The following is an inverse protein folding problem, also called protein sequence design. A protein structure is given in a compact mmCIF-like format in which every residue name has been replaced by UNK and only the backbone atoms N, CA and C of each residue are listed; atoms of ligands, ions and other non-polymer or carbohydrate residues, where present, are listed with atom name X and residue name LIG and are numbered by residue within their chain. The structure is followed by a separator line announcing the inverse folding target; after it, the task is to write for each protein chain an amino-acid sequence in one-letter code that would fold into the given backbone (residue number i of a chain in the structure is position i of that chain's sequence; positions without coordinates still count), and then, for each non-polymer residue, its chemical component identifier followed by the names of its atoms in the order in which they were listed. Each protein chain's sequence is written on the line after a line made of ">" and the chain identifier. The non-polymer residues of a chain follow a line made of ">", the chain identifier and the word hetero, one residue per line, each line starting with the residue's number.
data_IF_807459974933
#
_entry.id   IF_807459974933
#
_cell.length_a   1.000
_cell.length_b   1.000
_cell.length_c   1.000
_cell.angle_alpha   90.00
_cell.angle_beta   90.00
_cell.angle_gamma   90.00
#
_symmetry.space_group_name_H-M   'P 1'
#
loop_
_entity.id
_entity.type
_entity.pdbx_description
1 polymer ?
#
# COMPACT_ATOMS: atom_id res chain seq x y z
N UNK A 1 1.60 14.38 -10.59
CA UNK A 1 3.09 14.61 -11.10
C UNK A 1 3.19 14.98 -12.61
N UNK A 2 2.96 14.75 -13.67
CA UNK A 2 2.81 15.28 -14.75
C UNK A 2 2.36 16.36 -14.90
N UNK A 3 1.26 16.79 -14.44
CA UNK A 3 0.55 18.25 -14.29
C UNK A 3 2.04 19.34 -14.08
N UNK A 4 2.20 18.59 -12.62
CA UNK A 4 3.03 19.64 -12.05
C UNK A 4 4.32 19.70 -12.92
N UNK A 5 5.40 18.62 -13.22
CA UNK A 5 6.57 19.01 -14.24
C UNK A 5 5.89 19.61 -15.68
N UNK A 6 4.77 19.63 -16.31
CA UNK A 6 4.02 20.68 -17.40
C UNK A 6 3.88 21.98 -16.99
N UNK A 7 3.88 22.35 -15.33
CA UNK A 7 3.85 23.59 -15.20
C UNK A 7 5.55 23.94 -14.84
N UNK A 8 6.59 23.27 -14.81
CA UNK A 8 8.10 23.58 -14.57
C UNK A 8 8.09 23.19 -13.58
N UNK A 9 7.54 22.52 -12.77
CA UNK A 9 7.71 22.17 -11.61
C UNK A 9 8.75 20.83 -11.25
N UNK A 10 10.13 20.60 -10.77
CA UNK A 10 10.82 19.69 -10.75
C UNK A 10 9.80 18.79 -9.63
N UNK A 11 9.08 17.53 -10.06
CA UNK A 11 8.04 16.66 -9.57
C UNK A 11 8.44 15.27 -9.85
N UNK A 12 8.80 14.15 -8.63
CA UNK A 12 9.04 13.20 -8.49
C UNK A 12 7.32 12.12 -7.86
N UNK A 13 7.22 11.31 -9.03
CA UNK A 13 6.41 10.05 -8.23
C UNK A 13 6.54 8.93 -7.50
N UNK A 14 6.16 9.02 -5.49
CA UNK A 14 6.36 7.86 -5.69
C UNK A 14 5.50 6.58 -5.01
N UNK A 15 5.26 5.15 -5.94
CA UNK A 15 4.17 5.05 -5.66
C UNK A 15 4.32 2.88 -4.95
N UNK A 16 3.44 2.46 -4.69
CA UNK A 16 3.42 0.86 -4.01
C UNK A 16 3.54 0.06 -5.69
N UNK A 17 4.67 -1.15 -5.35
CA UNK A 17 4.63 -2.04 -6.03
C UNK A 17 2.76 -2.83 -6.24
N UNK A 18 2.63 -2.95 -7.25
CA UNK A 18 1.46 -3.90 -7.37
C UNK A 18 1.39 -5.29 -7.07
N UNK A 19 0.44 -5.91 -6.47
CA UNK A 19 0.56 -7.32 -6.21
C UNK A 19 -0.41 -8.28 -6.90
N UNK A 20 0.21 -9.68 -6.97
CA UNK A 20 -0.47 -10.38 -8.38
C UNK A 20 -1.91 -10.58 -7.74
N UNK A 21 -2.47 -11.11 -6.51
CA UNK A 21 -3.36 -11.19 -6.21
C UNK A 21 -4.13 -10.05 -6.61
N UNK A 22 -4.17 -8.75 -6.21
CA UNK A 22 -5.23 -7.43 -6.98
C UNK A 22 -5.21 -7.79 -8.82
N UNK A 23 -3.98 -7.69 -9.25
CA UNK A 23 -3.60 -7.74 -10.62
C UNK A 23 -4.20 -8.70 -11.38
N UNK A 24 -4.29 -9.97 -10.97
CA UNK A 24 -5.30 -10.97 -11.57
C UNK A 24 -6.72 -11.15 -11.18
N UNK A 25 -6.96 -10.27 -10.26
CA UNK A 25 -8.84 -9.96 -9.25
C UNK A 25 -8.90 -8.93 -10.09
N UNK A 26 -10.82 -8.71 -9.50
CA UNK A 26 -11.61 -7.54 -9.33
C UNK A 26 -10.65 -6.25 -9.52
N UNK A 27 -9.57 -5.94 -8.79
CA UNK A 27 -9.11 -4.66 -9.01
C UNK A 27 -8.12 -4.45 -9.96
N UNK A 28 -7.84 -5.40 -10.71
CA UNK A 28 -6.55 -5.09 -11.52
C UNK A 28 -5.37 -4.61 -11.04
N UNK A 29 -4.67 -3.82 -11.94
CA UNK A 29 -3.30 -3.42 -11.66
C UNK A 29 -2.82 -2.15 -11.08
N UNK A 30 -1.88 -1.57 -10.47
CA UNK A 30 -1.91 -0.78 -9.73
C UNK A 30 -0.77 0.56 -10.53
N UNK A 31 -0.61 0.35 -11.68
CA UNK A 31 0.58 1.63 -12.38
C UNK A 31 -0.07 2.11 -13.09
N UNK A 32 -1.63 2.26 -13.17
CA UNK A 32 -2.65 3.83 -13.59
C UNK A 32 -3.21 3.06 -14.40
N UNK A 33 -3.91 4.27 -15.14
CA UNK A 33 -4.57 3.69 -16.36
C UNK A 33 -4.78 4.89 -17.30
N UNK A 34 -5.48 4.56 -18.79
CA UNK A 34 -5.71 6.06 -19.34
C UNK A 34 -3.97 6.61 -19.50
N UNK A 35 -4.67 7.79 -20.20
CA UNK A 35 -3.17 8.66 -20.07
C UNK A 35 -1.97 8.63 -18.92
N UNK A 36 -2.60 8.47 -17.44
CA UNK A 36 -2.01 8.70 -16.74
C UNK A 36 -1.64 7.33 -15.71
N UNK A 37 -0.22 6.77 -16.31
CA UNK A 37 0.33 5.42 -16.43
C UNK A 37 1.59 5.71 -16.07
N UNK A 38 2.55 5.12 -15.41
CA UNK A 38 3.86 4.56 -15.02
C UNK A 38 4.19 3.76 -15.60
N UNK A 39 5.02 3.87 -16.54
CA UNK A 39 5.39 2.43 -17.43
C UNK A 39 7.07 1.64 -17.14
N UNK A 40 7.26 0.30 -18.06
CA UNK A 40 6.48 -0.72 -18.28
C UNK A 40 5.56 -1.28 -17.44
N UNK A 41 4.19 -0.77 -17.49
CA UNK A 41 2.80 -1.15 -16.92
C UNK A 41 2.85 -2.35 -16.72
N UNK A 42 3.16 -3.25 -17.89
CA UNK A 42 2.57 -4.68 -17.67
C UNK A 42 3.61 -5.24 -17.01
N UNK A 43 4.93 -5.47 -17.26
CA UNK A 43 6.47 -5.84 -16.41
C UNK A 43 5.81 -5.09 -14.94
N UNK A 44 5.47 -4.05 -14.96
CA UNK A 44 5.56 -3.62 -13.52
C UNK A 44 4.24 -4.45 -12.32
N UNK A 45 3.29 -4.94 -13.70
CA UNK A 45 1.93 -5.92 -12.83
C UNK A 45 2.45 -6.93 -12.40
N UNK A 46 3.25 -7.58 -13.30
CA UNK A 46 3.86 -8.86 -13.27
C UNK A 46 5.28 -9.28 -12.29
N UNK A 47 5.36 -8.14 -11.38
CA UNK A 47 6.63 -8.56 -10.67
C UNK A 47 8.06 -8.11 -11.33
N UNK A 48 7.76 -7.32 -12.31
CA UNK A 48 9.56 -7.26 -13.13
C UNK A 48 10.80 -7.13 -12.13
N UNK A 49 10.32 -5.99 -11.03
CA UNK A 49 11.20 -6.16 -9.80
C UNK A 49 12.32 -6.90 -9.01
N UNK A 50 11.23 -8.21 -8.67
CA UNK A 50 11.94 -8.85 -7.97
C UNK A 50 11.13 -8.70 -6.17
N UNK A 51 11.42 -7.73 -5.89
CA UNK A 51 10.86 -7.35 -4.53
C UNK A 51 9.89 -8.19 -4.13
N UNK A 52 8.71 -7.94 -4.60
CA UNK A 52 8.00 -8.81 -3.91
C UNK A 52 8.30 -10.82 -3.70
N UNK A 53 9.31 -11.29 -4.50
CA UNK A 53 9.54 -13.02 -4.79
C UNK A 53 10.75 -12.76 -3.84
N UNK A 54 11.49 -11.92 -3.19
CA UNK A 54 12.45 -12.20 -2.18
C UNK A 54 11.69 -11.88 -1.14
N UNK A 55 10.74 -10.76 -0.65
CA UNK A 55 9.93 -10.58 0.37
C UNK A 55 9.27 -12.11 0.33
N UNK A 56 9.08 -12.61 -0.25
CA UNK A 56 7.91 -13.79 -0.20
C UNK A 56 9.03 -14.85 0.39
N UNK A 57 10.09 -15.15 0.13
CA UNK A 57 11.21 -15.89 0.09
C UNK A 57 11.73 -15.78 1.42
N UNK A 58 11.81 -14.18 2.08
CA UNK A 58 12.85 -13.93 3.39
C UNK A 58 11.24 -14.73 4.41
N UNK A 59 10.04 -14.35 3.90
CA UNK A 59 8.95 -14.79 4.95
C UNK A 59 8.86 -16.28 4.88
N UNK A 60 9.15 -16.99 3.78
CA UNK A 60 9.13 -18.86 3.68
C UNK A 60 10.12 -19.41 4.42
N UNK A 61 11.67 -18.67 4.76
CA UNK A 61 12.71 -18.99 5.42
C UNK A 61 12.60 -18.94 6.74
N UNK A 62 11.82 -18.06 7.05
CA UNK A 62 11.60 -18.36 8.60
C UNK A 62 10.80 -19.11 8.84
N UNK A 63 9.40 -19.29 8.28
CA UNK A 63 8.68 -20.42 8.09
C UNK A 63 9.30 -21.97 8.55
N UNK A 64 10.26 -21.90 7.80
CA UNK A 64 10.74 -23.13 7.21
C UNK A 64 11.95 -23.34 8.65
N UNK A 65 12.82 -22.41 9.04
CA UNK A 65 13.54 -22.28 10.02
C UNK A 65 13.23 -22.30 11.22
N UNK A 66 11.71 -22.02 11.49
CA UNK A 66 10.91 -22.80 13.09
C UNK A 66 10.74 -23.68 12.63
N UNK A 67 10.25 -24.68 11.56
CA UNK A 67 9.60 -26.11 11.56
C UNK A 67 10.97 -26.85 11.25
N UNK A 68 12.54 -26.83 11.03
CA UNK A 68 13.59 -27.00 11.05
C UNK A 68 13.92 -27.33 12.41
N UNK A 69 13.65 -25.89 13.23
CA UNK A 69 14.47 -26.22 14.80
C UNK A 69 13.63 -26.76 15.93
N UNK A 70 12.53 -27.18 15.52
CA UNK A 70 11.38 -28.14 16.14
C UNK A 70 11.77 -29.58 15.49
N UNK A 71 11.95 -29.93 14.39
CA UNK A 71 12.70 -31.16 14.30
C UNK A 71 14.00 -31.80 14.45
N UNK A 72 14.67 -30.32 14.90
CA UNK A 72 16.36 -30.88 15.37
C UNK A 72 16.41 -30.46 16.56
N UNK A 73 15.55 -31.03 17.53
CA UNK A 73 15.36 -31.36 19.33
C UNK A 73 14.86 -29.96 19.86
N UNK A 74 14.08 -29.34 19.16
CA UNK A 74 13.43 -28.05 19.53
C UNK A 74 14.44 -27.07 20.89
N UNK A 75 15.57 -26.61 20.67
CA UNK A 75 16.61 -25.89 21.68
C UNK A 75 15.62 -24.92 21.93
N UNK A 76 14.57 -24.72 21.73
CA UNK A 76 14.02 -23.28 22.39
C UNK A 76 12.84 -23.56 22.89
N UNK A 77 12.31 -25.01 23.49
CA UNK A 77 11.41 -25.20 23.13
C UNK A 77 9.63 -24.63 22.67
N UNK A 78 10.26 -24.44 22.07
CA UNK A 78 8.75 -23.93 21.13
C UNK A 78 7.58 -24.91 21.03
N UNK A 79 6.56 -24.69 21.75
CA UNK A 79 4.99 -24.98 21.59
C UNK A 79 4.61 -25.08 19.74
N UNK A 80 4.68 -26.42 19.28
CA UNK A 80 4.62 -26.30 17.78
C UNK A 80 2.49 -25.70 17.37
N UNK A 81 1.55 -25.82 19.01
CA UNK A 81 0.64 -25.11 18.18
C UNK A 81 0.43 -23.34 18.56
N UNK A 82 1.51 -23.42 18.86
CA UNK A 82 1.64 -21.71 19.51
C UNK A 82 2.74 -20.80 18.49
N UNK A 83 2.77 -21.27 17.31
CA UNK A 83 3.48 -20.98 16.39
C UNK A 83 2.62 -19.41 15.66
N UNK A 84 2.97 -18.48 15.61
CA UNK A 84 2.08 -17.42 14.87
C UNK A 84 2.19 -16.61 13.72
N UNK A 85 3.69 -17.59 12.63
CA UNK A 85 4.23 -17.12 12.02
C UNK A 85 3.47 -18.34 10.47
N UNK A 86 3.52 -17.60 9.56
CA UNK A 86 2.01 -17.98 8.55
C UNK A 86 3.81 -18.23 7.31
N UNK A 87 3.47 -18.90 6.47
CA UNK A 87 3.74 -19.10 4.99
C UNK A 87 3.70 -17.37 4.27
N UNK A 88 3.79 -17.25 3.09
CA UNK A 88 2.87 -16.03 2.16
C UNK A 88 3.26 -16.97 0.72
N UNK A 89 2.31 -16.28 -0.22
CA UNK A 89 2.61 -16.22 -1.48
C UNK A 89 1.85 -15.18 -2.36
N UNK A 90 2.18 -14.49 -3.09
CA UNK A 90 1.53 -13.37 -3.58
C UNK A 90 0.46 -13.48 -4.90
N UNK A 91 -0.61 -13.74 -4.30
CA UNK A 91 -1.99 -14.79 -4.94
C UNK A 91 -2.93 -14.59 -3.36
N UNK A 92 -4.21 -14.43 -3.95
CA UNK A 92 -5.21 -14.38 -3.22
C UNK A 92 -5.78 -15.95 -3.45
N UNK A 93 -5.60 -17.18 -2.55
CA UNK A 93 -5.85 -18.29 -2.20
C UNK A 93 -6.39 -18.28 -0.87
N UNK A 94 -7.83 -18.58 -1.19
CA UNK A 94 -8.57 -18.92 -0.06
C UNK A 94 -8.17 -20.49 0.41
N UNK A 95 -8.30 -21.35 -0.50
CA UNK A 95 -7.90 -22.72 -0.47
C UNK A 95 -6.87 -22.68 0.53
N UNK A 96 -5.55 -22.18 0.65
CA UNK A 96 -4.53 -21.98 1.59
C UNK A 96 -4.58 -21.15 2.77
N UNK A 97 -5.48 -20.69 3.13
CA UNK A 97 -5.90 -19.58 4.69
C UNK A 97 -5.35 -20.84 6.27
N UNK A 98 -6.10 -21.70 5.82
CA UNK A 98 -5.94 -23.09 6.72
C UNK A 98 -5.30 -24.22 6.61
N UNK A 99 -4.46 -24.85 6.00
CA UNK A 99 -3.36 -26.16 5.76
C UNK A 99 -2.91 -26.40 7.31
N UNK A 100 -2.96 -28.23 7.37
CA UNK A 100 -2.05 -28.44 7.93
C UNK A 100 -0.76 -28.99 7.26
N UNK A 101 0.56 -28.90 7.63
CA UNK A 101 1.65 -29.06 6.72
C UNK A 101 2.52 -30.07 7.69
N UNK A 102 3.50 -30.26 7.30
CA UNK A 102 4.42 -31.66 8.01
C UNK A 102 3.80 -32.87 7.99
N UNK A 103 2.90 -33.24 7.33
CA UNK A 103 2.41 -34.94 6.32
C UNK A 103 3.59 -35.58 6.08
N UNK A 104 3.22 -36.68 5.88
CA UNK A 104 3.97 -38.06 5.37
C UNK A 104 4.97 -38.83 5.87
N UNK A 105 5.01 -38.47 7.51
CA UNK A 105 5.66 -39.09 8.44
C UNK A 105 6.89 -38.01 8.77
N UNK A 106 7.57 -39.30 10.20
CA UNK A 106 8.97 -37.74 10.79
C UNK A 106 9.43 -37.65 10.15
N UNK A 107 10.03 -38.05 9.02
CA UNK A 107 11.24 -36.98 8.04
C UNK A 107 10.37 -35.44 7.67
N UNK A 108 9.22 -35.51 7.61
CA UNK A 108 8.56 -34.45 6.94
C UNK A 108 8.66 -33.24 8.13
N UNK A 109 8.59 -33.59 9.21
CA UNK A 109 8.27 -32.75 10.47
C UNK A 109 7.24 -33.26 11.13
N UNK A 110 7.19 -31.67 12.01
CA UNK A 110 5.58 -32.12 13.04
C UNK A 110 4.41 -32.06 12.25
N UNK A 111 3.29 -32.60 12.52
CA UNK A 111 2.25 -31.73 11.48
C UNK A 111 1.75 -30.71 12.73
N UNK A 112 1.17 -29.33 11.87
CA UNK A 112 0.56 -28.58 12.47
C UNK A 112 -0.14 -27.80 12.03
N UNK A 113 -0.91 -26.98 12.13
CA UNK A 113 -1.83 -25.40 11.26
C UNK A 113 -0.92 -24.88 10.81
N UNK A 114 -1.02 -24.73 9.54
CA UNK A 114 -0.19 -23.64 9.06
C UNK A 114 -1.35 -22.62 8.22
N UNK A 115 -0.74 -21.84 7.25
CA UNK A 115 -1.72 -21.06 6.15
C UNK A 115 -1.02 -20.31 5.16
N UNK A 116 -0.84 -19.57 4.31
CA UNK A 116 -0.82 -18.78 3.46
C UNK A 116 -1.32 -17.22 3.39
N UNK A 117 -0.73 -16.20 3.68
CA UNK A 117 -1.09 -15.28 3.57
C UNK A 117 -0.46 -14.71 2.22
N UNK A 118 -1.21 -13.31 1.62
CA UNK A 118 -0.67 -12.67 0.38
C UNK A 118 0.78 -12.41 1.14
N UNK A 119 1.96 -11.78 0.14
CA UNK A 119 3.12 -11.52 0.68
C UNK A 119 2.82 -9.69 1.02
N UNK A 120 1.86 -9.30 0.70
CA UNK A 120 1.91 -7.86 0.64
C UNK A 120 1.01 -7.65 2.34
N UNK A 121 0.57 -8.20 2.73
CA UNK A 121 -0.14 -8.58 3.86
C UNK A 121 1.25 -9.41 5.48
N UNK A 122 2.13 -9.43 4.93
CA UNK A 122 3.54 -9.83 5.71
C UNK A 122 3.79 -8.81 6.36
N UNK A 123 3.73 -9.68 7.70
CA UNK A 123 4.68 -8.14 8.37
C UNK A 123 6.12 -7.90 7.86
N UNK A 124 6.92 -9.07 6.66
CA UNK A 124 8.75 -8.88 6.34
C UNK A 124 7.73 -7.54 5.17
N UNK A 125 7.00 -7.55 4.57
CA UNK A 125 6.88 -6.12 3.40
C UNK A 125 6.52 -5.13 4.39
N UNK A 126 5.74 -4.96 5.78
CA UNK A 126 6.01 -4.15 6.38
C UNK A 126 6.89 -3.15 7.05
N UNK A 127 7.71 -4.48 7.36
CA UNK A 127 9.27 -3.77 8.27
C UNK A 127 10.00 -3.47 7.31
N UNK A 128 10.13 -3.65 5.90
CA UNK A 128 10.69 -3.39 4.63
C UNK A 128 10.49 -2.35 3.65
N UNK A 129 8.87 -1.87 4.21
CA UNK A 129 8.56 -0.97 3.87
C UNK A 129 9.50 0.61 5.04
N UNK A 130 9.28 0.12 6.05
CA UNK A 130 9.79 1.00 7.22
C UNK A 130 11.03 1.38 7.14
N UNK A 131 11.94 0.40 6.72
CA UNK A 131 13.43 0.04 6.80
C UNK A 131 14.09 1.37 6.69
N UNK A 132 15.23 1.84 7.28
CA UNK A 132 15.96 3.03 6.54
C UNK A 132 17.92 2.54 6.03
N UNK A 133 18.39 1.61 6.45
CA UNK A 133 18.95 0.70 5.82
C UNK A 133 19.12 -0.33 5.93
N UNK A 134 20.09 -1.27 5.47
CA UNK A 134 20.14 -2.53 5.37
C UNK A 134 20.44 -2.85 7.32
N UNK A 135 20.95 -2.28 7.91
CA UNK A 135 21.59 -2.93 9.01
C UNK A 135 19.84 -2.36 10.02
N UNK A 136 18.98 -1.88 10.08
CA UNK A 136 17.88 -1.02 10.99
C UNK A 136 16.83 -2.50 10.12
N UNK A 137 16.50 -2.52 8.58
CA UNK A 137 15.94 -4.23 8.38
C UNK A 137 16.49 -5.25 8.63
N UNK A 138 17.83 -5.39 9.31
CA UNK A 138 18.38 -6.81 10.35
C UNK A 138 17.48 -6.92 11.12
N UNK A 139 17.62 -5.26 11.90
CA UNK A 139 17.76 -5.46 13.55
C UNK A 139 16.01 -5.73 13.88
N UNK A 140 15.21 -4.67 12.79
CA UNK A 140 13.71 -4.90 13.12
C UNK A 140 13.22 -6.46 12.78
N UNK A 141 13.82 -7.16 11.72
CA UNK A 141 13.72 -8.66 11.17
C UNK A 141 14.11 -9.59 12.76
N UNK A 142 15.13 -9.36 12.98
CA UNK A 142 15.26 -10.05 14.19
C UNK A 142 14.01 -9.97 15.64
N UNK A 143 13.86 -8.77 15.78
CA UNK A 143 12.23 -8.57 16.41
C UNK A 143 11.01 -9.24 16.14
N UNK A 144 10.96 -9.70 15.03
CA UNK A 144 9.96 -10.63 14.99
C UNK A 144 9.19 -11.24 15.68
N UNK A 145 8.40 -11.61 16.16
CA UNK A 145 7.78 -12.64 17.24
C UNK A 145 7.03 -13.56 16.36
N UNK A 146 7.65 -14.97 16.31
CA UNK A 146 7.22 -16.01 15.21
C UNK A 146 6.91 -16.91 16.04
N UNK A 147 6.87 -17.61 17.34
CA UNK A 147 6.44 -18.63 18.06
C UNK A 147 6.54 -18.35 19.47
N UNK A 148 5.77 -19.20 20.46
CA UNK A 148 5.87 -19.24 21.89
C UNK A 148 6.30 -20.14 21.89
N UNK A 149 7.25 -20.70 23.53
CA UNK A 149 7.30 -21.46 24.42
C UNK A 149 6.49 -22.37 25.12
N UNK A 150 6.36 -23.06 24.86
CA UNK A 150 5.58 -24.18 26.25
C UNK A 150 5.25 -23.77 27.51
N UNK A 151 5.86 -22.57 27.82
CA UNK A 151 6.06 -21.87 29.34
C UNK A 151 4.98 -20.14 28.74
N UNK A 152 5.15 -19.94 27.57
CA UNK A 152 4.50 -19.17 26.87
C UNK A 152 5.23 -17.57 27.08
N UNK A 153 6.69 -17.63 26.72
CA UNK A 153 7.67 -16.61 26.35
C UNK A 153 7.44 -16.61 24.98
N UNK A 154 7.67 -15.65 24.14
CA UNK A 154 7.85 -15.16 22.79
C UNK A 154 9.26 -15.76 22.22
N UNK A 155 8.74 -16.14 21.21
CA UNK A 155 10.40 -16.89 20.42
C UNK A 155 10.28 -15.96 19.45
N UNK A 156 11.98 -15.14 18.84
CA UNK A 156 11.78 -14.28 18.20
C UNK A 156 12.81 -15.10 16.77
N UNK A 157 12.47 -13.97 15.58
CA UNK A 157 13.38 -14.59 14.46
C UNK A 157 15.00 -14.66 14.79
N UNK A 158 15.10 -13.76 15.52
CA UNK A 158 16.52 -13.64 16.22
C UNK A 158 17.35 -14.96 17.06
N UNK A 159 15.98 -15.41 17.96
CA UNK A 159 16.64 -16.36 18.73
C UNK A 159 16.66 -17.81 17.44
N UNK A 160 15.17 -17.70 16.68
CA UNK A 160 15.71 -18.56 15.94
C UNK A 160 17.36 -18.17 14.69
N UNK A 161 17.86 -17.58 14.98
CA UNK A 161 18.90 -17.46 13.72
C UNK A 161 18.35 -16.52 12.73
N UNK A 162 17.43 -16.33 12.00
CA UNK A 162 16.78 -16.40 10.96
C UNK A 162 17.28 -15.21 9.99
N UNK A 163 17.57 -14.02 11.20
CA UNK A 163 17.35 -12.62 10.58
C UNK A 163 18.64 -12.06 9.65
N UNK A 164 19.92 -12.53 9.96
CA UNK A 164 21.00 -12.42 8.68
C UNK A 164 20.30 -12.78 7.39
N UNK A 165 19.99 -14.33 7.07
CA UNK A 165 19.58 -15.24 6.19
C UNK A 165 18.30 -14.32 5.39
N UNK A 166 17.36 -13.86 5.99
CA UNK A 166 15.90 -12.82 5.04
C UNK A 166 16.63 -11.60 4.97
N UNK A 167 17.76 -10.61 5.80
CA UNK A 167 18.35 -9.66 5.55
C UNK A 167 19.34 -9.92 3.54
N UNK A 168 19.93 -10.73 4.01
CA UNK A 168 20.67 -11.47 2.81
C UNK A 168 20.06 -11.66 1.31
N UNK A 169 18.57 -11.98 1.56
CA UNK A 169 17.46 -12.41 0.41
C UNK A 169 16.95 -10.91 -0.06
N UNK A 170 16.99 -9.83 1.32
CA UNK A 170 16.05 -8.71 0.69
C UNK A 170 17.25 -7.19 0.40
N UNK A 171 18.35 -7.51 -0.10
CA UNK A 171 19.63 -6.57 0.23
C UNK A 171 19.41 -5.63 -1.42
N UNK A 172 19.13 -6.61 -2.11
CA UNK A 172 19.45 -6.15 -3.79
C UNK A 172 17.58 -5.65 -3.67
N UNK A 173 16.14 -5.94 -3.02
CA UNK A 173 15.13 -5.70 -3.05
C UNK A 173 15.02 -4.17 -2.34
N UNK A 174 15.89 -4.21 -1.03
CA UNK A 174 15.88 -2.84 -0.33
C UNK A 174 16.56 -1.63 -1.44
N UNK A 175 16.67 -1.53 -2.46
CA UNK A 175 17.02 -0.39 -3.34
C UNK A 175 15.45 -0.10 -4.45
N UNK A 176 15.23 1.20 -4.31
CA UNK A 176 14.44 1.62 -4.74
C UNK A 176 14.30 1.21 -6.47
N UNK A 177 13.11 1.16 -7.11
CA UNK A 177 12.97 0.99 -8.21
C UNK A 177 12.77 2.17 -9.04
N UNK A 178 13.56 3.21 -10.10
CA UNK A 178 13.05 3.61 -10.78
C UNK A 178 12.72 3.70 -12.24
N UNK A 179 11.54 4.10 -12.63
CA UNK A 179 10.85 4.27 -13.51
C UNK A 179 10.10 5.61 -14.34
N UNK A 180 9.30 5.39 -15.00
CA UNK A 180 8.79 7.01 -15.41
C UNK A 180 7.61 6.72 -15.95
N UNK A 181 6.50 7.93 -15.90
CA UNK A 181 5.40 7.85 -16.65
C UNK A 181 5.29 7.97 -17.71
N UNK A 182 4.02 8.03 -18.75
CA UNK A 182 4.16 7.90 -19.81
C UNK A 182 4.69 9.32 -21.00
N UNK A 183 4.42 10.64 -19.79
CA UNK A 183 4.82 11.76 -20.24
C UNK A 183 6.58 11.85 -20.29
N UNK A 184 7.51 10.59 -19.37
CA UNK A 184 8.61 10.72 -19.30
C UNK A 184 9.43 11.48 -17.88
N UNK A 185 7.86 11.75 -16.82
CA UNK A 185 8.35 12.01 -15.58
C UNK A 185 8.88 10.93 -14.80
N UNK A 186 9.84 11.31 -13.77
CA UNK A 186 10.45 10.66 -13.12
C UNK A 186 9.37 9.92 -12.08
N UNK A 187 9.28 8.24 -11.97
CA UNK A 187 8.93 7.82 -10.67
C UNK A 187 9.58 6.44 -10.14
N UNK A 188 9.21 6.50 -8.52
CA UNK A 188 9.71 5.49 -7.84
C UNK A 188 8.69 4.22 -7.68
N UNK A 189 8.64 3.24 -8.01
CA UNK A 189 7.92 1.78 -7.43
C UNK A 189 9.08 1.51 -6.47
N UNK A 190 8.41 1.07 -5.14
CA UNK A 190 8.92 0.23 -3.94
C UNK A 190 7.96 -0.20 -3.25
N UNK A 191 8.49 -1.51 -2.91
CA UNK A 191 7.59 -1.80 -1.40
C UNK A 191 5.91 -2.09 -1.91
N UNK A 192 5.22 -2.73 -0.97
CA UNK A 192 3.58 -2.72 -1.62
C UNK A 192 2.64 -3.29 -0.64
N UNK A 193 2.50 -2.60 0.54
CA UNK A 193 2.12 -3.39 2.03
C UNK A 193 0.62 -2.67 1.76
N UNK A 194 -0.24 -3.62 2.33
CA UNK A 194 -1.66 -3.32 2.12
C UNK A 194 -2.20 -1.85 3.48
N UNK A 195 -3.42 -1.76 2.85
CA UNK A 195 -3.40 -0.06 3.86
C UNK A 195 -4.29 -1.17 4.97
N UNK A 196 -5.13 -2.04 4.41
CA UNK A 196 -5.56 -2.84 5.70
C UNK A 196 -4.63 -3.48 6.56
N UNK A 197 -3.98 -4.38 6.50
CA UNK A 197 -3.27 -4.45 7.06
C UNK A 197 -1.97 -4.02 8.02
N UNK A 198 -1.51 -3.44 7.35
CA UNK A 198 -0.01 -2.36 7.52
C UNK A 198 -0.15 -0.71 7.18
N UNK A 199 0.41 -0.31 6.55
CA UNK A 199 0.45 1.25 6.46
C UNK A 199 0.15 1.55 5.43
N UNK A 200 -0.01 0.81 4.18
CA UNK A 200 -0.69 1.22 3.21
C UNK A 200 -0.02 2.50 1.94
N UNK A 201 1.82 2.25 2.30
CA UNK A 201 2.00 3.23 0.89
C UNK A 201 3.22 2.88 1.24
N UNK A 202 4.24 3.14 -0.22
CA UNK A 202 5.56 3.15 -0.48
C UNK A 202 6.38 2.85 0.62
N UNK A 203 7.63 2.34 0.49
CA UNK A 203 9.10 2.76 1.63
C UNK A 203 9.21 4.35 1.84
N UNK A 204 9.73 4.05 2.64
CA UNK A 204 10.61 5.56 3.60
C UNK A 204 11.05 6.11 2.86
N UNK A 205 12.04 4.34 2.27
CA UNK A 205 13.75 5.00 1.54
C UNK A 205 13.40 5.35 -0.01
N UNK A 206 12.28 4.89 -0.91
CA UNK A 206 12.00 5.50 -1.81
C UNK A 206 11.28 7.11 -1.58
N UNK A 207 10.84 7.35 -1.01
CA UNK A 207 10.14 8.95 -0.24
C UNK A 207 11.53 9.46 -0.30
N UNK A 208 11.96 9.45 1.37
CA UNK A 208 13.21 9.84 1.17
C UNK A 208 14.39 10.36 -0.30
N UNK A 209 14.71 9.37 -0.35
CA UNK A 209 14.96 9.48 -2.33
C UNK A 209 14.65 10.46 -3.15
N UNK A 210 12.94 10.27 -2.90
CA UNK A 210 12.77 11.55 -3.96
C UNK A 210 12.91 12.61 -3.46
N UNK A 211 12.62 12.80 -1.88
CA UNK A 211 12.71 14.03 -1.60
C UNK A 211 13.92 14.91 -1.80
N UNK A 212 15.09 14.38 -2.24
CA UNK A 212 16.60 14.57 -2.27
C UNK A 212 16.61 14.83 -4.00
N UNK A 213 16.25 14.24 -4.72
CA UNK A 213 15.96 14.43 -6.05
C UNK A 213 15.22 15.46 -6.24
N UNK A 214 14.12 15.99 -6.37
CA UNK A 214 12.67 16.75 -6.49
C UNK A 214 12.30 17.68 -5.49
N UNK A 215 11.81 18.85 -6.05
CA UNK A 215 11.31 20.07 -5.39
C UNK A 215 10.62 19.32 -4.81
N UNK A 216 9.20 18.66 -5.43
CA UNK A 216 7.84 18.11 -5.18
C UNK A 216 7.65 16.80 -5.25
N UNK A 217 7.67 16.04 -4.41
CA UNK A 217 7.11 14.53 -4.05
C UNK A 217 5.84 14.66 -4.00
N UNK A 218 4.86 13.78 -4.71
CA UNK A 218 4.01 13.39 -4.77
C UNK A 218 3.71 11.86 -4.67
N UNK A 219 3.47 11.09 -3.08
CA UNK A 219 3.18 10.02 -2.92
C UNK A 219 1.82 9.52 -2.54
N UNK A 220 1.37 8.60 -2.21
CA UNK A 220 -0.06 7.89 -2.08
C UNK A 220 0.02 7.17 -0.40
N UNK A 221 -1.56 7.23 0.07
CA UNK A 221 -1.86 6.79 0.69
C UNK A 221 -3.02 5.86 0.28
N UNK A 222 -3.18 4.42 0.60
CA UNK A 222 -4.28 3.38 -0.12
C UNK A 222 -5.33 3.73 1.03
N UNK A 223 -6.58 2.99 0.07
CA UNK A 223 -7.83 3.23 0.78
C UNK A 223 -8.40 4.46 0.84
N UNK A 224 -9.22 4.80 1.51
CA UNK A 224 -10.44 6.04 2.12
C UNK A 224 -9.24 6.52 3.40
N UNK A 225 -9.68 8.01 3.46
CA UNK A 225 -8.67 8.46 4.25
C UNK A 225 -8.96 8.30 5.46
N UNK A 226 -9.81 8.02 5.88
CA UNK A 226 -10.02 6.91 7.18
C UNK A 226 -8.73 6.17 7.84
N UNK A 227 -8.87 5.40 6.46
CA UNK A 227 -7.75 4.34 6.85
C UNK A 227 -6.06 4.62 6.18
N UNK A 228 -6.23 4.94 5.05
CA UNK A 228 -4.70 5.23 4.56
C UNK A 228 -3.76 6.24 4.43
N UNK A 229 -4.57 7.31 5.10
CA UNK A 229 -4.01 8.60 5.37
C UNK A 229 -3.65 8.78 6.84
N UNK A 230 -4.53 7.86 7.61
CA UNK A 230 -4.09 8.37 8.86
C UNK A 230 -2.78 7.24 9.01
N UNK A 231 -2.59 6.23 8.73
CA UNK A 231 -1.75 5.46 8.35
C UNK A 231 -0.43 5.80 8.12
N UNK A 232 -0.67 6.61 7.03
CA UNK A 232 0.05 7.73 6.31
C UNK A 232 0.94 8.53 7.01
N UNK A 233 -0.18 9.60 7.93
CA UNK A 233 0.14 10.56 8.89
C UNK A 233 0.91 10.09 10.46
N UNK A 234 0.15 9.00 10.91
CA UNK A 234 0.81 8.22 12.26
C UNK A 234 1.51 7.42 12.50
N UNK A 235 1.87 6.61 10.85
CA UNK A 235 3.30 5.59 11.19
C UNK A 235 4.29 5.90 10.28
N UNK A 236 3.91 5.84 9.02
CA UNK A 236 4.81 6.53 8.25
C UNK A 236 5.89 7.74 8.43
N UNK A 237 4.82 9.07 8.32
CA UNK A 237 5.49 10.31 8.41
C UNK A 237 6.06 10.33 9.65
N UNK A 238 5.59 10.13 10.95
CA UNK A 238 6.02 9.94 12.14
C UNK A 238 7.42 9.30 12.25
N UNK A 239 7.28 7.99 11.62
CA UNK A 239 8.67 7.11 11.57
C UNK A 239 9.84 8.01 10.55
N UNK A 240 9.47 8.41 9.75
CA UNK A 240 10.30 8.88 8.59
C UNK A 240 11.02 10.11 8.93
N UNK A 241 10.13 10.77 10.04
CA UNK A 241 10.80 12.53 10.10
C UNK A 241 10.14 12.94 9.38
N UNK A 242 8.79 12.63 8.26
CA UNK A 242 8.36 13.41 7.64
C UNK A 242 7.03 14.12 7.50
N UNK A 243 6.35 15.68 6.85
CA UNK A 243 5.40 15.95 7.04
C UNK A 243 4.70 16.25 5.28
N UNK A 244 3.51 16.08 4.99
CA UNK A 244 2.92 16.49 3.77
C UNK A 244 3.33 18.05 3.67
N UNK A 245 3.21 18.77 2.79
CA UNK A 245 3.06 20.27 2.89
C UNK A 245 1.43 20.21 2.16
N UNK A 246 0.86 19.28 1.79
CA UNK A 246 -0.59 19.37 1.47
C UNK A 246 -0.99 18.15 0.98
N UNK A 247 -2.47 18.01 1.12
CA UNK A 247 -3.15 16.62 0.76
C UNK A 247 -4.11 16.61 -0.47
N UNK A 248 -4.05 15.97 -1.26
CA UNK A 248 -4.73 15.80 -2.64
C UNK A 248 -6.23 14.51 -2.31
N UNK A 249 -7.22 15.01 -1.77
CA UNK A 249 -8.17 14.23 -0.82
C UNK A 249 -9.14 13.77 -2.93
N UNK A 250 -8.56 12.88 -2.59
CA UNK A 250 -9.07 12.11 -4.54
C UNK A 250 -11.36 11.49 -4.03
N UNK A 251 -12.15 12.16 -4.70
CA UNK A 251 -13.23 12.07 -4.41
C UNK A 251 -14.36 11.70 -5.83
N UNK A 252 -14.66 10.63 -6.16
CA UNK A 252 -16.04 10.29 -6.76
C UNK A 252 -16.77 10.23 -6.50
N UNK A 253 -17.88 10.76 -7.83
CA UNK A 253 -19.49 11.06 -7.81
C UNK A 253 -19.75 9.58 -7.36
N UNK A 254 -19.15 8.81 -7.91
CA UNK A 254 -19.71 6.82 -7.60
C UNK A 254 -19.87 6.23 -6.14
N UNK A 255 -18.36 6.73 -6.00
CA UNK A 255 -18.43 6.54 -4.32
C UNK A 255 -19.70 7.54 -3.48
N UNK A 256 -19.55 8.70 -3.38
CA UNK A 256 -21.18 9.33 -3.21
C UNK A 256 -22.05 8.71 -3.32
N UNK A 257 -22.36 8.28 -4.65
CA UNK A 257 -23.61 7.12 -4.52
C UNK A 257 -23.78 6.17 -3.50
N UNK A 258 -22.87 5.26 -3.79
CA UNK A 258 -22.56 4.36 -2.95
C UNK A 258 -22.65 4.15 -1.57
N UNK A 259 -22.08 5.52 -0.80
CA UNK A 259 -22.29 6.29 0.37
C UNK A 259 -23.81 6.21 0.69
N UNK A 260 -24.60 7.36 -0.60
CA UNK A 260 -25.79 7.55 -0.41
C UNK A 260 -27.04 6.36 -0.61
N UNK A 261 -26.53 4.99 -0.34
CA UNK A 261 -27.27 3.58 -0.49
C UNK A 261 -27.60 3.08 -1.99
N UNK A 262 -27.06 3.86 -3.69
CA UNK A 262 -27.19 3.03 -4.34
C UNK A 262 -26.43 1.87 -4.50
N UNK A 263 -27.25 0.91 -5.34
CA UNK A 263 -26.34 -0.56 -5.47
C UNK A 263 -25.39 -0.03 -6.19
N UNK A 264 -24.50 -1.15 -6.38
CA UNK A 264 -23.48 -1.61 -7.56
C UNK A 264 -23.37 -1.19 -8.61
N UNK A 265 -24.97 -1.91 -9.23
CA UNK A 265 -25.23 -2.27 -10.53
C UNK A 265 -25.65 -0.84 -11.01
N UNK A 266 -25.99 0.66 -10.31
CA UNK A 266 -26.46 1.54 -10.52
C UNK A 266 -26.11 2.61 -10.52
N UNK A 267 -25.12 2.42 -9.86
CA UNK A 267 -23.96 3.93 -9.98
C UNK A 267 -23.42 4.49 -10.88
N UNK A 268 -23.81 4.07 -12.73
CA UNK A 268 -23.83 4.44 -13.61
C UNK A 268 -24.82 5.41 -13.96
N UNK A 269 -26.32 5.73 -13.56
CA UNK A 269 -26.82 6.24 -13.41
C UNK A 269 -26.93 7.70 -12.61
N UNK A 270 -27.62 8.89 -12.97
CA UNK A 270 -27.22 10.13 -12.62
C UNK A 270 -28.52 10.08 -11.19
N UNK A 271 -27.71 10.51 -10.03
CA UNK A 271 -28.47 10.20 -8.89
C UNK A 271 -27.86 10.95 -7.92
N UNK A 272 -28.87 12.90 -7.90
CA UNK A 272 -28.44 13.65 -7.27
C UNK A 272 -28.61 13.84 -5.70
N UNK A 273 -29.56 13.16 -5.50
CA UNK A 273 -29.92 13.02 -4.08
C UNK A 273 -29.01 11.87 -3.26
N UNK A 274 -28.94 10.87 -3.77
CA UNK A 274 -27.68 10.08 -3.77
C UNK A 274 -26.45 10.16 -3.37
N UNK A 275 -26.33 11.33 -4.47
CA UNK A 275 -24.68 12.28 -3.96
C UNK A 275 -24.85 13.14 -2.43
N UNK A 276 -26.12 13.77 -2.08
CA UNK A 276 -25.93 14.30 -1.72
C UNK A 276 -26.23 13.69 0.21
N UNK A 277 -26.90 12.18 0.06
CA UNK A 277 -26.87 11.80 1.24
C UNK A 277 -25.61 11.50 1.55
N UNK A 278 -24.52 10.86 0.32
CA UNK A 278 -23.54 10.47 0.73
C UNK A 278 -22.31 11.58 0.86
N UNK A 279 -22.98 12.76 0.79
CA UNK A 279 -21.73 13.81 0.77
C UNK A 279 -20.91 13.75 2.37
N UNK A 280 -22.02 13.52 2.97
CA UNK A 280 -21.45 13.26 4.83
C UNK A 280 -19.57 12.86 4.98
N UNK A 281 -19.45 11.93 3.76
CA UNK A 281 -18.14 11.23 3.97
C UNK A 281 -17.31 11.98 3.66
N UNK A 282 -17.44 12.59 2.37
CA UNK A 282 -16.99 14.25 1.98
C UNK A 282 -16.18 14.44 3.28
N UNK A 283 -17.19 15.26 3.64
CA UNK A 283 -17.26 16.18 4.78
C UNK A 283 -16.36 15.89 5.60
N UNK A 284 -16.73 14.57 6.15
CA UNK A 284 -15.76 13.80 7.38
C UNK A 284 -14.41 14.00 6.75
N UNK A 285 -13.77 13.26 5.53
CA UNK A 285 -12.56 13.56 5.19
C UNK A 285 -11.50 14.65 5.25
N UNK A 286 -12.65 15.69 4.84
CA UNK A 286 -11.95 16.93 4.57
C UNK A 286 -11.97 17.49 6.28
N UNK A 287 -12.85 17.17 7.05
CA UNK A 287 -12.54 17.51 8.07
C UNK A 287 -11.18 17.29 9.30
N UNK A 288 -11.31 15.65 8.79
CA UNK A 288 -10.00 14.68 9.43
C UNK A 288 -9.01 15.76 9.02
N UNK A 289 -8.59 15.49 7.89
CA UNK A 289 -7.40 16.01 7.17
C UNK A 289 -7.04 17.30 7.59
N UNK A 290 -8.00 18.27 7.65
CA UNK A 290 -7.71 19.83 7.92
C UNK A 290 -7.35 20.35 9.28
N UNK A 291 -8.98 19.55 9.90
CA UNK A 291 -9.07 20.18 11.49
C UNK A 291 -8.02 18.85 12.20
N UNK A 292 -8.40 17.92 11.46
CA UNK A 292 -8.02 17.14 12.43
C UNK A 292 -5.91 16.73 12.30
N UNK A 293 -5.52 16.59 11.16
CA UNK A 293 -4.35 16.89 10.77
C UNK A 293 -4.03 18.16 10.59
N UNK A 294 -4.11 19.66 10.69
CA UNK A 294 -3.92 20.51 10.31
C UNK A 294 -3.42 20.68 9.01
N UNK A 295 -3.34 19.90 7.95
CA UNK A 295 -3.01 20.00 6.23
C UNK A 295 -3.96 21.09 5.62
N UNK A 296 -3.46 21.34 4.43
CA UNK A 296 -4.07 22.34 3.44
C UNK A 296 -4.59 20.71 2.81
N UNK A 297 -5.68 20.73 2.31
CA UNK A 297 -6.59 20.08 1.27
C UNK A 297 -6.99 20.78 0.11
N UNK A 298 -6.62 20.02 -1.25
CA UNK A 298 -7.22 20.20 -2.45
C UNK A 298 -8.30 18.84 -2.58
N UNK A 299 -9.38 18.92 -2.90
CA UNK A 299 -10.32 17.78 -3.13
C UNK A 299 -10.30 17.57 -4.72
N UNK A 300 -10.17 16.87 -5.30
CA UNK A 300 -10.03 16.21 -6.55
C UNK A 300 -11.16 15.45 -6.81
N UNK A 301 -12.22 15.66 -7.53
CA UNK A 301 -12.86 14.85 -8.36
C UNK A 301 -12.29 14.25 -9.80
N UNK A 302 -12.40 13.23 -9.40
CA UNK A 302 -11.88 11.98 -10.15
C UNK A 302 -13.14 11.87 -11.39
N UNK A 303 -13.33 12.16 -12.38
CA UNK A 303 -14.05 12.33 -13.58
C UNK A 303 -13.99 11.06 -14.06
N UNK A 304 -15.46 10.30 -13.72
CA UNK A 304 -15.60 9.78 -15.18
C UNK A 304 -16.76 9.46 -16.10
N UNK A 305 -16.93 8.91 -17.33
CA UNK A 305 -17.93 9.44 -18.34
C UNK A 305 -19.50 9.90 -17.82
N UNK A 306 -19.71 8.88 -16.81
CA UNK A 306 -21.10 8.84 -16.62
C UNK A 306 -21.44 9.88 -15.58
N UNK A 307 -20.61 10.58 -15.15
CA UNK A 307 -20.61 11.87 -13.89
C UNK A 307 -21.73 13.40 -14.70
N UNK A 308 -22.63 13.55 -14.07
CA UNK A 308 -23.33 14.66 -14.50
C UNK A 308 -22.90 15.88 -14.11
N UNK A 309 -22.79 16.99 -15.06
CA UNK A 309 -22.28 18.27 -14.53
C UNK A 309 -23.16 18.91 -13.18
N UNK A 310 -24.32 18.33 -12.67
CA UNK A 310 -25.15 18.87 -11.35
C UNK A 310 -24.59 17.93 -10.45
N UNK A 311 -23.88 17.15 -10.74
CA UNK A 311 -23.69 16.04 -9.45
C UNK A 311 -22.19 16.76 -9.11
N UNK A 312 -21.76 17.20 -9.86
CA UNK A 312 -20.07 17.75 -9.79
C UNK A 312 -20.45 18.87 -9.17
N UNK A 313 -21.22 19.70 -9.52
CA UNK A 313 -21.35 21.14 -9.21
C UNK A 313 -21.49 21.10 -7.56
N UNK A 314 -22.40 20.11 -7.38
CA UNK A 314 -23.07 19.66 -5.75
C UNK A 314 -21.63 19.42 -4.95
N UNK A 315 -20.76 18.40 -5.76
CA UNK A 315 -19.58 18.29 -4.51
C UNK A 315 -18.39 19.44 -4.96
N UNK A 316 -18.34 20.45 -5.62
CA UNK A 316 -17.78 21.34 -5.75
C UNK A 316 -18.28 22.75 -4.83
N UNK A 317 -19.65 22.50 -4.75
CA UNK A 317 -20.63 23.36 -3.87
C UNK A 317 -20.46 23.03 -2.49
N UNK A 318 -20.28 21.67 -1.96
CA UNK A 318 -20.26 21.08 -0.62
C UNK A 318 -18.27 21.33 -0.06
N UNK A 319 -17.67 21.49 -0.94
CA UNK A 319 -16.13 21.78 -0.78
C UNK A 319 -15.93 23.24 -0.53
N UNK A 320 -16.75 24.19 -1.83
CA UNK A 320 -16.66 25.55 -0.78
C UNK A 320 -17.18 25.92 0.62
N UNK A 321 -17.99 25.34 0.47
CA UNK A 321 -18.91 25.09 2.14
C UNK A 321 -17.78 24.67 2.98
N UNK A 322 -17.23 23.48 3.01
CA UNK A 322 -15.85 23.43 3.94
C UNK A 322 -14.71 24.00 3.83
N UNK A 323 -14.78 25.23 2.89
CA UNK A 323 -13.76 25.83 3.11
C UNK A 323 -12.17 25.38 2.25
N UNK A 324 -12.59 24.41 1.17
CA UNK A 324 -11.60 23.86 0.67
C UNK A 324 -11.80 24.14 -1.04
N UNK A 325 -10.57 24.25 -1.57
CA UNK A 325 -10.58 23.93 -3.28
C UNK A 325 -11.39 22.51 -3.82
N UNK A 326 -11.58 22.78 -5.02
CA UNK A 326 -12.39 21.40 -5.47
C UNK A 326 -12.09 21.77 -7.30
N UNK A 327 -11.55 20.71 -7.75
CA UNK A 327 -11.08 20.45 -8.89
C UNK A 327 -11.19 19.57 -9.58
N UNK A 328 -11.84 19.43 -10.96
CA UNK A 328 -12.44 18.19 -11.68
C UNK A 328 -10.93 17.97 -12.21
N UNK A 329 -10.70 16.77 -12.34
CA UNK A 329 -9.61 15.86 -12.64
C UNK A 329 -9.51 15.09 -13.61
N UNK A 330 -9.18 14.82 -14.73
CA UNK A 330 -9.44 14.27 -16.49
C UNK A 330 -8.22 13.57 -16.64
N UNK A 331 -7.51 13.16 -15.83
CA UNK A 331 -5.74 13.01 -16.15
C UNK A 331 -6.04 11.27 -16.60
N UNK A 332 -7.18 10.64 -16.63
CA UNK A 332 -7.38 9.55 -17.52
C UNK A 332 -7.14 9.65 -18.37
N UNK A 333 -8.29 10.73 -18.67
CA UNK A 333 -8.31 10.74 -20.59
C UNK A 333 -7.54 11.78 -21.13
N UNK A 334 -6.59 12.94 -20.48
CA UNK A 334 -6.25 13.73 -21.01
C UNK A 334 -4.40 13.72 -20.20
N UNK A 335 -3.86 12.95 -19.20
CA UNK A 335 -3.01 12.83 -18.86
C UNK A 335 -2.23 13.75 -17.97
N UNK A 336 -1.57 14.62 -18.09
CA UNK A 336 -0.93 15.68 -17.29
C UNK A 336 -1.91 17.03 -17.68
N UNK A 337 -1.87 16.89 -18.95
CA UNK A 337 -3.08 18.17 -19.28
C UNK A 337 -4.07 18.55 -18.35
N UNK A 338 -4.93 17.03 -18.37
CA UNK A 338 -6.07 16.92 -17.54
C UNK A 338 -5.98 16.98 -16.22
N UNK A 339 -4.81 17.60 -15.44
CA UNK A 339 -4.38 18.09 -14.24
C UNK A 339 -3.58 19.32 -14.05
N UNK A 340 -3.89 20.00 -14.76
CA UNK A 340 -3.02 21.53 -14.62
C UNK A 340 -3.81 22.20 -13.73
N UNK A 341 -5.21 22.35 -13.27
CA UNK A 341 -6.13 22.76 -13.09
C UNK A 341 -5.71 22.86 -11.52
N UNK A 342 -5.75 21.04 -11.27
CA UNK A 342 -5.44 20.79 -9.95
C UNK A 342 -4.00 21.27 -9.17
N UNK A 343 -2.80 21.14 -10.23
CA UNK A 343 -1.25 21.29 -9.74
C UNK A 343 -1.29 22.85 -9.38
N UNK A 344 -2.28 23.67 -10.28
CA UNK A 344 -2.47 24.99 -9.78
C UNK A 344 -2.78 25.21 -8.32
N UNK A 345 -3.47 24.85 -7.71
CA UNK A 345 -3.91 24.98 -6.14
C UNK A 345 -3.36 24.49 -5.42
#
# INVERSE_FOLDING_TARGET
>A
ADAMNALGKKTMLCLREPSLGPVFGVKGGAAGGGYAQVVPMEDINLHFTGDLHAIGTANNLLAAMIDNSIQQGNPLNIDPRRITWKRCMDMNDRQLRFIVDGLGGKVNGTPREDGFDITVASEVMAIFCLATSISDLKERLSKIVCAYTYEGKPVTAGDIGAAGAMTALLKDALDPNLVQTLENNPAIIHGGPFANIAHGCNSVMATKLSLSLADYVITEAGFGADLGAEKFLDIKCRYAGIAPSACVLVATVRALKSHGGVAKADLNQPNLEAVKAGASNLVRHIDNLKNGFGLPVVVAINAFPTDTPEEQAYVEQVCAEQGVPCVLSEVFAKGGEGGKALAEK
#
